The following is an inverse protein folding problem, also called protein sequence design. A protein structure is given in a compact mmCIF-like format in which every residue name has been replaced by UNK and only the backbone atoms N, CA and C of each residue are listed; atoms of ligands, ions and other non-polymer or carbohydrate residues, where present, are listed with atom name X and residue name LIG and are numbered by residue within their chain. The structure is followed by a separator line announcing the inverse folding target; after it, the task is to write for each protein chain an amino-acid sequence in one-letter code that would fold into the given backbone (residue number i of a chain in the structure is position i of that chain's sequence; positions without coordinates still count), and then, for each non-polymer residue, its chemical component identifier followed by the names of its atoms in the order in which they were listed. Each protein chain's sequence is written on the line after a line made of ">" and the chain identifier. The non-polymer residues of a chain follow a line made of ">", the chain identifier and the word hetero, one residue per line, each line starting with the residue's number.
data_IF_522416942007
#
_entry.id   IF_522416942007
#
_cell.length_a   1.000
_cell.length_b   1.000
_cell.length_c   1.000
_cell.angle_alpha   90.00
_cell.angle_beta   90.00
_cell.angle_gamma   90.00
#
_symmetry.space_group_name_H-M   'P 1'
#
loop_
_entity.id
_entity.type
_entity.pdbx_description
1 polymer ?
#
# COMPACT_ATOMS: atom_id res chain seq x y z
N UNK A 1 -13.32 6.35 -2.38
CA UNK A 1 -13.98 4.81 -1.41
C UNK A 1 -13.32 4.66 -0.82
N UNK A 2 -13.64 4.03 0.69
CA UNK A 2 -12.58 3.23 1.48
C UNK A 2 -13.25 1.93 0.36
N UNK A 3 -11.94 0.56 0.78
CA UNK A 3 -12.33 -1.13 0.64
C UNK A 3 -12.62 -1.44 1.70
N UNK A 4 -13.34 -2.67 1.69
CA UNK A 4 -14.24 -2.99 3.34
C UNK A 4 -13.05 -4.93 3.08
N UNK A 5 -12.70 -5.03 4.08
CA UNK A 5 -12.15 -6.92 3.78
C UNK A 5 -12.94 -7.42 5.10
N UNK A 6 -13.12 -8.49 4.65
CA UNK A 6 -14.05 -9.50 5.59
C UNK A 6 -12.99 -10.79 6.00
N UNK A 7 -12.75 -10.54 7.13
CA UNK A 7 -12.19 -11.73 7.55
C UNK A 7 -13.20 -12.99 8.48
N UNK A 8 -12.99 -14.33 8.23
CA UNK A 8 -13.90 -14.91 8.84
C UNK A 8 -12.92 -15.87 9.71
N UNK A 9 -13.15 -16.17 11.31
CA UNK A 9 -12.16 -16.58 12.38
C UNK A 9 -13.57 -17.16 12.59
N UNK A 10 -12.96 -18.91 12.81
CA UNK A 10 -13.64 -19.92 13.70
C UNK A 10 -13.52 -19.14 14.82
N UNK A 11 -14.43 -19.86 15.85
CA UNK A 11 -14.59 -19.76 17.38
C UNK A 11 -13.65 -20.26 18.05
N UNK A 12 -12.70 -21.56 17.52
CA UNK A 12 -11.55 -22.32 17.58
C UNK A 12 -10.35 -21.03 17.90
N UNK A 13 -9.96 -20.61 16.24
CA UNK A 13 -9.03 -19.75 15.84
C UNK A 13 -9.26 -18.49 16.33
N UNK A 14 -10.67 -17.64 16.89
CA UNK A 14 -10.61 -16.45 17.53
C UNK A 14 -9.86 -17.01 19.24
N UNK A 15 -10.20 -18.51 19.74
CA UNK A 15 -9.56 -18.62 21.27
C UNK A 15 -8.07 -18.36 20.79
N UNK A 16 -7.67 -19.43 20.05
CA UNK A 16 -6.29 -18.64 19.68
C UNK A 16 -5.67 -17.78 19.76
N UNK A 17 -6.30 -16.77 18.81
CA UNK A 17 -5.70 -15.34 18.96
C UNK A 17 -5.55 -14.88 20.09
N UNK A 18 -6.83 -14.50 20.62
CA UNK A 18 -7.04 -14.06 22.36
C UNK A 18 -6.06 -14.50 22.81
N UNK A 19 -5.34 -15.60 23.07
CA UNK A 19 -4.23 -16.21 23.91
C UNK A 19 -3.35 -15.50 24.14
N UNK A 20 -2.70 -14.61 22.78
CA UNK A 20 -1.62 -13.71 22.79
C UNK A 20 -1.95 -12.54 22.47
N UNK A 21 -3.25 -12.23 21.98
CA UNK A 21 -3.57 -10.88 21.15
C UNK A 21 -4.42 -10.37 22.37
N UNK A 22 -4.06 -9.14 22.70
CA UNK A 22 -5.35 -8.62 23.60
C UNK A 22 -6.51 -7.87 22.58
N UNK A 23 -6.40 -7.72 21.25
CA UNK A 23 -7.53 -7.67 20.71
C UNK A 23 -7.64 -7.70 18.84
N UNK A 24 -7.87 -8.66 18.42
CA UNK A 24 -8.07 -9.00 17.01
C UNK A 24 -8.53 -7.66 16.21
N UNK A 25 -9.02 -6.91 16.08
CA UNK A 25 -9.33 -6.00 15.15
C UNK A 25 -8.14 -4.84 15.42
N UNK A 26 -7.88 -4.47 16.45
CA UNK A 26 -7.06 -3.44 16.80
C UNK A 26 -5.80 -4.56 15.69
N UNK A 27 -5.27 -5.60 16.14
CA UNK A 27 -4.13 -6.15 15.44
C UNK A 27 -4.44 -6.25 13.81
N UNK A 28 -5.24 -6.46 13.32
CA UNK A 28 -5.55 -6.56 12.30
C UNK A 28 -5.31 -5.29 11.29
N UNK A 29 -6.17 -4.10 11.76
CA UNK A 29 -5.91 -2.86 11.22
C UNK A 29 -4.57 -2.44 11.48
N UNK A 30 -3.88 -2.68 12.55
CA UNK A 30 -2.25 -2.06 12.57
C UNK A 30 -1.66 -2.76 11.64
N UNK A 31 -1.71 -3.96 11.70
CA UNK A 31 -1.48 -5.30 10.45
C UNK A 31 -1.22 -4.26 8.88
N UNK A 32 -2.54 -4.04 8.69
CA UNK A 32 -2.56 -3.08 6.95
C UNK A 32 -2.03 -2.43 7.10
N UNK A 33 -2.43 -1.03 7.87
CA UNK A 33 -1.78 -0.06 7.83
C UNK A 33 -0.10 -0.02 8.24
N UNK A 34 0.31 -1.04 8.74
CA UNK A 34 1.63 -1.73 8.65
C UNK A 34 2.17 -1.50 6.97
N UNK A 35 1.48 -2.72 6.99
CA UNK A 35 1.41 -2.94 4.89
C UNK A 35 1.25 -1.51 3.78
N UNK A 36 0.09 -1.26 3.95
CA UNK A 36 0.11 0.45 3.43
C UNK A 36 1.47 1.20 3.80
N UNK A 37 1.94 1.08 4.45
CA UNK A 37 3.05 1.89 4.89
C UNK A 37 4.53 1.46 3.79
N UNK A 38 4.36 0.04 3.97
CA UNK A 38 5.72 -0.21 3.41
C UNK A 38 5.83 -0.20 1.91
N UNK A 39 4.24 -0.77 1.44
CA UNK A 39 4.01 -0.28 0.16
C UNK A 39 4.07 0.92 -0.40
N UNK A 40 3.67 2.00 0.45
CA UNK A 40 3.64 3.81 0.05
C UNK A 40 4.94 3.89 -0.35
N UNK A 41 6.24 3.09 0.70
CA UNK A 41 7.47 3.30 0.59
C UNK A 41 8.47 3.23 -0.38
N UNK A 42 7.95 1.84 -0.64
CA UNK A 42 8.82 1.00 -1.85
C UNK A 42 7.59 1.67 -3.24
N UNK A 43 6.65 2.07 -3.13
CA UNK A 43 6.29 3.15 -4.59
C UNK A 43 6.81 4.92 -4.44
N UNK A 44 6.97 5.28 -3.64
CA UNK A 44 7.44 6.74 -4.16
C UNK A 44 9.18 6.38 -3.91
N UNK A 45 9.88 5.64 -3.74
CA UNK A 45 10.96 4.98 -4.28
C UNK A 45 11.27 4.88 -5.94
N UNK A 46 9.90 3.76 -6.27
CA UNK A 46 10.17 3.65 -7.67
C UNK A 46 9.20 5.09 -8.19
N UNK A 47 8.63 5.88 -7.80
CA UNK A 47 7.83 6.97 -8.80
C UNK A 47 8.95 7.54 -8.51
N UNK A 48 9.78 8.45 -7.51
CA UNK A 48 11.45 9.02 -7.52
C UNK A 48 12.17 8.68 -9.21
N UNK A 49 12.31 7.61 -8.91
CA UNK A 49 13.02 6.95 -10.55
C UNK A 49 12.97 7.41 -11.41
N UNK A 50 11.10 6.88 -11.79
CA UNK A 50 10.54 7.16 -13.12
C UNK A 50 10.04 8.61 -12.91
N UNK A 51 10.25 9.55 -12.44
CA UNK A 51 9.47 11.03 -12.88
C UNK A 51 11.05 11.50 -12.95
N UNK A 52 12.44 11.18 -11.87
CA UNK A 52 13.62 11.50 -12.71
C UNK A 52 14.23 11.60 -14.12
N UNK A 53 13.51 10.55 -14.73
CA UNK A 53 13.98 9.88 -15.97
C UNK A 53 13.04 10.29 -17.08
N UNK A 54 11.89 11.24 -16.73
CA UNK A 54 11.32 11.48 -17.35
C UNK A 54 11.24 13.47 -17.38
N UNK A 55 11.91 13.77 -19.16
CA UNK A 55 12.11 15.22 -20.03
C UNK A 55 11.29 16.07 -18.78
N UNK A 56 9.83 15.45 -18.88
CA UNK A 56 8.72 16.45 -18.75
C UNK A 56 8.56 16.48 -17.67
N UNK A 57 9.34 16.10 -16.59
CA UNK A 57 8.64 16.78 -15.61
C UNK A 57 9.99 17.76 -15.00
N UNK A 58 9.29 19.41 -14.89
CA UNK A 58 10.26 20.27 -14.46
C UNK A 58 9.99 20.30 -12.61
N UNK A 59 9.79 19.94 -11.87
CA UNK A 59 9.55 19.65 -10.46
C UNK A 59 9.11 18.79 -9.76
N UNK A 60 9.76 18.20 -8.67
CA UNK A 60 9.70 16.87 -7.85
C UNK A 60 8.85 17.16 -6.53
N UNK A 61 7.77 16.76 -6.28
CA UNK A 61 7.08 16.56 -4.95
C UNK A 61 7.83 16.21 -3.75
N UNK A 62 8.16 16.99 -2.74
CA UNK A 62 8.55 17.14 -1.75
C UNK A 62 8.10 15.92 -0.27
N UNK A 63 6.94 15.17 -0.97
CA UNK A 63 6.53 14.49 0.19
C UNK A 63 6.27 12.72 -0.71
N UNK A 64 6.40 11.91 0.16
CA UNK A 64 5.99 10.26 -0.22
C UNK A 64 4.68 10.14 -1.14
N UNK A 65 3.71 10.60 -0.27
CA UNK A 65 2.38 11.05 -0.90
C UNK A 65 2.58 11.39 -2.29
N UNK A 66 3.63 13.32 -2.37
CA UNK A 66 2.59 13.39 -3.89
C UNK A 66 3.41 12.65 -4.73
N UNK A 67 4.92 11.80 -4.66
CA UNK A 67 5.76 11.00 -5.32
C UNK A 67 4.84 10.42 -5.75
N UNK A 68 4.01 9.17 -4.63
CA UNK A 68 2.79 8.61 -4.96
C UNK A 68 1.51 9.06 -6.30
N UNK A 69 1.13 9.84 -6.00
CA UNK A 69 -0.24 10.62 -6.25
C UNK A 69 0.56 10.85 -7.65
N UNK A 70 1.63 11.75 -8.16
CA UNK A 70 2.28 11.75 -9.31
C UNK A 70 2.57 10.55 -10.26
N UNK A 71 2.66 9.31 -9.36
CA UNK A 71 3.40 7.99 -10.21
C UNK A 71 1.76 6.96 -10.61
N UNK A 72 0.55 7.50 -9.89
CA UNK A 72 -0.37 7.25 -9.83
C UNK A 72 -1.18 7.93 -11.21
N UNK A 73 -0.96 9.00 -11.59
CA UNK A 73 -1.65 9.93 -12.15
C UNK A 73 -1.14 9.59 -13.80
N UNK A 74 -0.33 9.03 -13.57
CA UNK A 74 0.39 9.26 -15.26
C UNK A 74 -0.53 7.93 -16.00
N UNK A 75 -0.81 8.26 -17.15
CA UNK A 75 -1.46 7.62 -18.12
C UNK A 75 -0.80 6.15 -17.87
N UNK A 76 0.50 5.87 -18.23
CA UNK A 76 0.58 4.52 -18.51
C UNK A 76 1.04 3.47 -16.76
N UNK A 77 0.38 4.08 -15.73
CA UNK A 77 0.18 3.60 -14.50
C UNK A 77 -0.22 2.01 -14.78
N UNK A 78 0.81 1.06 -14.01
CA UNK A 78 -0.16 -0.50 -14.13
C UNK A 78 -0.06 -1.13 -12.83
N UNK A 79 -1.06 -1.62 -12.37
CA UNK A 79 -1.01 -2.42 -11.04
C UNK A 79 -0.13 -3.28 -11.07
N UNK A 80 0.23 -4.26 -9.73
CA UNK A 80 1.10 -5.10 -9.70
C UNK A 80 0.63 -6.35 -10.95
N UNK A 81 -0.87 -6.52 -10.82
CA UNK A 81 -1.44 -7.78 -11.62
C UNK A 81 -1.13 -7.46 -13.38
N UNK A 82 -1.73 -6.28 -13.12
CA UNK A 82 -0.72 -5.35 -14.87
C UNK A 82 0.32 -5.72 -15.59
N UNK A 83 1.17 -5.11 -14.25
CA UNK A 83 2.97 -5.60 -14.78
C UNK A 83 3.15 -7.12 -14.79
N UNK A 84 2.82 -7.73 -14.05
CA UNK A 84 2.95 -9.22 -14.11
C UNK A 84 1.97 -10.44 -15.10
N UNK A 85 1.29 -9.33 -16.00
CA UNK A 85 1.08 -9.58 -17.35
C UNK A 85 0.93 -9.87 -18.73
N UNK A 86 2.30 -8.49 -18.31
CA UNK A 86 3.26 -8.24 -19.74
C UNK A 86 4.38 -9.46 -19.84
#
# INVERSE_FOLDING_TARGET
>A
MAVTITVNISDHNEKVLLHDLLDINTWVQAAVDGKINNCGKRMAIEATAVLKADDSVTSMPATDQGLQEALLARAGYKNRAQRDAE
#
